data_IF_313924919240
#
_entry.id   IF_313924919240
#
_cell.length_a   1.000
_cell.length_b   1.000
_cell.length_c   1.000
_cell.angle_alpha   90.00
_cell.angle_beta   90.00
_cell.angle_gamma   90.00
#
_symmetry.space_group_name_H-M   'P 1'
#
loop_
_entity.id
_entity.type
_entity.pdbx_description
1 polymer ?
#
# COMPACT_ATOMS: atom_id res chain seq x y z
N UNK A 1 -25.19 -13.52 -28.27
CA UNK A 1 -24.56 -12.47 -28.57
C UNK A 1 -24.54 -11.24 -27.81
N UNK A 2 -23.27 -11.74 -26.45
CA UNK A 2 -22.47 -10.52 -26.22
C UNK A 2 -22.46 -8.95 -27.14
N UNK A 3 -23.08 -8.25 -26.40
CA UNK A 3 -22.98 -7.17 -27.73
C UNK A 3 -21.42 -6.51 -27.70
N UNK A 4 -20.75 -6.25 -28.86
CA UNK A 4 -19.56 -6.06 -29.31
C UNK A 4 -18.88 -4.65 -27.97
N UNK A 5 -19.96 -3.53 -27.57
CA UNK A 5 -19.88 -2.82 -26.77
C UNK A 5 -19.79 -3.06 -25.23
N UNK A 6 -20.14 -4.52 -25.22
CA UNK A 6 -20.32 -5.02 -23.78
C UNK A 6 -18.34 -5.86 -23.21
N UNK A 7 -18.23 -6.13 -24.47
CA UNK A 7 -16.68 -6.67 -24.62
C UNK A 7 -15.84 -5.56 -25.25
N UNK A 8 -16.05 -4.34 -25.29
CA UNK A 8 -14.77 -3.18 -25.03
C UNK A 8 -14.92 -2.54 -24.28
N UNK A 9 -16.27 -2.52 -23.29
CA UNK A 9 -16.26 -1.85 -21.69
C UNK A 9 -15.44 -3.06 -20.61
N UNK A 10 -15.81 -4.43 -20.75
CA UNK A 10 -15.06 -5.36 -20.22
C UNK A 10 -13.50 -5.27 -20.47
N UNK A 11 -12.99 -5.24 -21.40
CA UNK A 11 -11.88 -4.97 -21.79
C UNK A 11 -10.70 -3.87 -21.09
N UNK A 12 -12.11 -2.29 -21.18
CA UNK A 12 -11.02 -1.41 -20.69
C UNK A 12 -10.92 -1.46 -19.25
N UNK A 13 -12.17 -2.10 -18.39
CA UNK A 13 -12.01 -2.69 -16.45
C UNK A 13 -11.37 -3.53 -16.91
N UNK A 14 -10.92 -4.22 -17.76
CA UNK A 14 -10.01 -5.05 -17.16
C UNK A 14 -8.31 -4.20 -17.11
N UNK A 15 -8.21 -3.63 -18.03
CA UNK A 15 -6.80 -2.74 -18.29
C UNK A 15 -6.87 -1.84 -16.97
N UNK A 16 -7.92 -1.46 -16.81
CA UNK A 16 -7.84 -0.29 -15.83
C UNK A 16 -7.48 -1.08 -14.58
N UNK A 17 -8.15 -1.95 -13.80
CA UNK A 17 -7.65 -3.22 -13.34
C UNK A 17 -6.12 -3.05 -13.13
N UNK A 18 -5.80 -4.26 -14.30
CA UNK A 18 -4.39 -4.38 -14.07
C UNK A 18 -3.21 -2.68 -13.70
N UNK A 19 -3.92 -2.16 -14.56
CA UNK A 19 -3.21 -0.61 -14.26
C UNK A 19 -3.09 -0.30 -12.66
N UNK A 20 -4.66 -0.07 -12.12
CA UNK A 20 -4.27 0.64 -10.57
C UNK A 20 -3.51 -1.03 -9.95
N UNK A 21 -3.92 -2.07 -10.31
CA UNK A 21 -2.93 -3.31 -9.56
C UNK A 21 -1.47 -2.97 -9.06
N UNK A 22 -0.64 -2.53 -10.48
CA UNK A 22 0.78 -2.33 -10.60
C UNK A 22 1.36 -0.84 -10.45
N UNK A 23 0.10 0.16 -10.23
CA UNK A 23 0.61 1.07 -9.49
C UNK A 23 0.33 1.50 -7.88
N UNK A 24 -0.64 0.22 -7.31
CA UNK A 24 -0.58 0.27 -5.82
C UNK A 24 0.26 -0.40 -5.53
N UNK A 25 0.78 -1.48 -5.89
CA UNK A 25 1.99 -2.18 -5.59
C UNK A 25 3.26 -1.40 -5.62
N UNK A 26 3.39 -0.59 -6.44
CA UNK A 26 4.83 0.40 -7.24
C UNK A 26 4.76 1.07 -5.73
N UNK A 27 3.40 2.17 -5.13
CA UNK A 27 3.63 3.00 -4.09
C UNK A 27 3.88 2.34 -3.05
N UNK A 28 2.97 1.51 -2.87
CA UNK A 28 3.06 0.07 -1.26
C UNK A 28 4.85 0.05 -1.45
N UNK A 29 5.55 -0.20 -2.16
CA UNK A 29 7.06 -0.31 -2.29
C UNK A 29 7.82 0.48 -1.99
N UNK A 30 7.01 1.87 -2.27
CA UNK A 30 7.96 3.56 -2.05
C UNK A 30 7.84 3.87 -0.92
N UNK A 31 6.43 4.07 -0.14
CA UNK A 31 6.38 4.42 1.21
C UNK A 31 6.63 4.03 1.96
N UNK A 32 6.43 2.32 1.98
CA UNK A 32 7.19 1.43 2.92
C UNK A 32 8.54 1.27 3.20
N UNK A 33 9.30 1.64 1.45
CA UNK A 33 10.72 2.02 1.63
C UNK A 33 11.43 3.32 1.97
N UNK A 34 10.28 4.28 2.41
CA UNK A 34 10.52 5.50 2.81
C UNK A 34 10.37 5.68 3.94
N UNK A 35 9.25 4.70 4.83
CA UNK A 35 8.94 5.04 6.11
C UNK A 35 10.09 4.09 7.22
N UNK A 36 10.68 3.07 6.10
CA UNK A 36 11.95 2.04 6.83
C UNK A 36 13.35 3.32 6.91
N UNK A 37 13.14 4.13 6.08
CA UNK A 37 14.22 5.02 6.09
C UNK A 37 14.37 5.83 7.04
N UNK A 38 13.03 6.53 7.47
CA UNK A 38 12.70 7.47 8.09
C UNK A 38 13.10 6.78 9.61
N UNK A 39 12.66 5.77 10.13
CA UNK A 39 12.73 4.99 10.99
C UNK A 39 13.93 4.49 11.64
N UNK A 40 14.90 4.42 10.26
CA UNK A 40 16.31 4.59 11.35
C UNK A 40 17.14 5.35 11.27
N UNK A 41 16.78 5.98 10.53
CA UNK A 41 17.32 7.98 10.71
C UNK A 41 16.67 8.72 12.36
N UNK A 42 15.69 7.87 12.62
CA UNK A 42 14.74 8.22 13.74
C UNK A 42 16.01 7.61 14.88
N UNK A 43 16.34 6.31 14.70
CA UNK A 43 17.73 5.71 15.65
C UNK A 43 18.49 6.20 15.79
N UNK A 44 19.04 7.11 14.92
CA UNK A 44 20.17 7.21 14.67
C UNK A 44 19.68 8.38 15.29
N UNK A 45 19.33 9.33 15.19
CA UNK A 45 19.63 10.76 15.78
C UNK A 45 18.68 11.21 17.15
N UNK A 46 17.76 10.67 17.15
CA UNK A 46 17.05 10.24 18.57
C UNK A 46 17.93 9.30 19.21
N UNK A 47 18.94 9.88 20.43
CA UNK A 47 19.35 9.07 21.63
C UNK A 47 18.47 8.78 22.77
N UNK A 48 17.64 8.18 22.30
CA UNK A 48 15.97 8.12 23.50
C UNK A 48 16.71 6.58 23.86
N UNK A 49 16.04 6.57 25.25
CA UNK A 49 15.90 4.82 25.90
C UNK A 49 15.57 4.05 25.18
N UNK A 50 16.22 3.16 26.14
CA UNK A 50 16.19 1.41 25.56
C UNK A 50 15.32 0.70 24.68
N UNK A 51 14.11 1.18 25.68
CA UNK A 51 12.25 0.85 25.49
C UNK A 51 11.99 1.59 23.79
N UNK A 52 12.52 2.42 23.53
CA UNK A 52 11.70 3.40 22.22
C UNK A 52 12.63 2.86 20.75
N UNK A 53 13.70 2.26 21.22
CA UNK A 53 14.40 1.42 19.85
C UNK A 53 13.88 0.45 19.54
N UNK A 54 13.46 -0.30 20.85
CA UNK A 54 12.21 -1.87 20.72
C UNK A 54 11.35 -1.79 19.22
N UNK A 55 10.89 -0.44 20.40
CA UNK A 55 9.47 0.01 19.36
C UNK A 55 9.53 0.59 17.97
N UNK A 56 10.64 1.10 17.52
CA UNK A 56 10.92 1.50 16.43
C UNK A 56 11.25 0.05 15.59
N UNK A 57 12.02 -0.63 15.92
CA UNK A 57 12.28 -2.11 15.40
C UNK A 57 10.70 -2.84 14.83
N UNK A 58 9.98 -3.07 15.99
CA UNK A 58 8.89 -3.28 15.55
C UNK A 58 8.20 -2.49 14.43
N UNK A 59 8.51 -1.32 14.06
CA UNK A 59 7.46 -0.83 13.23
C UNK A 59 8.27 -1.20 11.68
N UNK A 60 9.57 -1.22 11.31
CA UNK A 60 10.32 -1.49 10.67
C UNK A 60 10.09 -2.50 10.29
N UNK A 61 9.65 -3.51 11.03
CA UNK A 61 9.26 -5.20 10.70
C UNK A 61 7.99 -4.91 10.30
N UNK A 62 6.65 -4.11 10.60
CA UNK A 62 6.00 -3.70 10.45
C UNK A 62 5.67 -3.23 8.80
N UNK A 63 6.47 -2.61 8.47
CA UNK A 63 6.80 -1.97 6.83
C UNK A 63 7.65 -2.74 5.87
N UNK A 64 8.44 -3.63 6.87
CA UNK A 64 8.70 -4.90 5.81
C UNK A 64 8.04 -5.53 5.68
N UNK A 65 7.20 -6.32 5.95
CA UNK A 65 5.88 -7.62 5.94
C UNK A 65 4.66 -6.60 5.00
N UNK A 66 4.53 -5.33 5.40
CA UNK A 66 3.89 -4.25 4.09
C UNK A 66 4.58 -4.25 2.75
N UNK A 67 6.10 -4.20 2.69
CA UNK A 67 6.09 -4.32 1.50
C UNK A 67 6.28 -5.48 1.14
N UNK A 68 6.70 -6.80 1.47
CA UNK A 68 6.21 -8.09 0.89
C UNK A 68 5.22 -8.88 0.69
N UNK A 69 3.81 -7.76 1.04
CA UNK A 69 2.56 -8.05 0.45
C UNK A 69 2.44 -7.58 -0.55
N UNK A 70 3.29 -6.96 -1.26
CA UNK A 70 3.27 -6.72 -2.40
C UNK A 70 3.72 -7.41 -3.59
N UNK A 71 4.36 -8.30 -3.23
CA UNK A 71 4.80 -9.57 -3.95
C UNK A 71 3.61 -10.65 -4.09
N UNK A 72 3.46 -11.64 -2.74
CA UNK A 72 2.13 -12.00 -2.68
C UNK A 72 0.81 -11.67 -1.28
N UNK A 73 -0.12 -10.87 -1.83
CA UNK A 73 -0.83 -9.88 -1.25
C UNK A 73 -1.73 -11.22 -0.57
N UNK A 74 -1.19 -10.46 1.07
CA UNK A 74 -2.01 -11.09 2.58
C UNK A 74 -3.09 -10.02 2.94
N UNK A 75 -3.77 -10.40 2.99
CA UNK A 75 -4.85 -9.45 3.77
C UNK A 75 -4.34 -8.99 5.10
N UNK A 76 -3.95 -10.55 6.32
CA UNK A 76 -3.44 -10.32 7.49
C UNK A 76 -2.24 -9.14 7.79
N UNK A 77 -1.54 -9.22 6.95
CA UNK A 77 -0.13 -8.34 6.83
C UNK A 77 -0.67 -7.14 6.92
N UNK A 78 -1.36 -6.51 5.45
CA UNK A 78 -2.06 -5.05 5.46
C UNK A 78 -2.43 -4.89 6.24
N UNK A 79 -3.20 -5.83 7.21
CA UNK A 79 -4.10 -5.19 8.53
C UNK A 79 -3.36 -4.95 9.25
N UNK A 80 -2.35 -5.75 9.78
CA UNK A 80 -1.62 -6.44 10.84
C UNK A 80 -0.46 -4.38 10.87
N UNK A 81 -0.57 -4.28 9.55
CA UNK A 81 0.74 -2.94 8.91
C UNK A 81 -0.15 -1.47 9.67
N UNK A 82 -1.52 -1.65 9.22
CA UNK A 82 -2.39 -0.21 9.39
C UNK A 82 -2.40 -0.60 10.86
N UNK A 83 -2.75 -1.37 11.41
CA UNK A 83 -3.06 -1.20 13.35
C UNK A 83 -1.87 -0.84 13.76
N UNK A 84 -0.07 -1.22 13.34
CA UNK A 84 0.99 -0.76 13.82
C UNK A 84 0.95 1.01 13.64
N UNK A 85 0.38 1.35 12.16
CA UNK A 85 0.95 2.82 11.77
C UNK A 85 0.08 3.29 12.51
N UNK A 86 -1.11 2.68 13.04
CA UNK A 86 -1.86 3.77 13.59
C UNK A 86 -1.60 4.49 15.14
N UNK A 87 -0.56 2.77 15.51
CA UNK A 87 -0.24 3.20 17.15
C UNK A 87 1.05 4.15 16.76
N UNK A 88 2.04 3.97 16.16
CA UNK A 88 3.61 4.71 15.49
C UNK A 88 2.78 6.20 15.10
N UNK A 89 1.80 6.73 14.30
CA UNK A 89 1.09 7.82 14.26
C UNK A 89 0.98 8.49 15.78
N UNK A 90 0.54 7.94 16.66
CA UNK A 90 0.26 8.29 18.53
C UNK A 90 1.14 8.47 19.01
N UNK A 91 2.96 7.53 18.85
CA UNK A 91 3.77 7.92 19.38
C UNK A 91 4.69 9.52 18.26
N UNK A 92 4.48 8.97 16.82
CA UNK A 92 5.21 10.21 16.26
C UNK A 92 4.43 11.49 16.82
N UNK A 93 3.17 12.19 16.85
CA UNK A 93 2.41 12.91 17.09
C UNK A 93 3.09 13.26 19.05
N UNK A 94 3.41 11.91 19.59
CA UNK A 94 3.79 12.49 21.00
C UNK A 94 5.01 13.32 20.84
N UNK A 95 6.47 12.29 20.45
CA UNK A 95 7.15 12.92 19.60
C UNK A 95 7.72 14.44 19.42
N UNK A 96 6.70 14.74 17.82
CA UNK A 96 6.46 15.93 17.73
C UNK A 96 6.43 16.98 18.65
N UNK A 97 5.01 17.03 19.53
CA UNK A 97 5.17 18.17 20.57
C UNK A 97 5.68 18.22 21.38
N UNK A 98 6.68 17.00 21.98
CA UNK A 98 7.84 17.13 23.03
C UNK A 98 8.70 18.00 22.18
N UNK A 99 9.16 17.84 20.84
CA UNK A 99 10.52 18.41 20.07
C UNK A 99 9.93 20.13 20.30
N UNK A 100 8.64 20.11 20.08
CA UNK A 100 7.93 21.42 19.73
C UNK A 100 8.17 22.30 21.04
N UNK A 101 8.30 21.91 22.29
CA UNK A 101 8.03 22.31 23.30
C UNK A 101 9.95 22.42 23.87
N UNK A 102 10.04 21.45 23.48
CA UNK A 102 11.68 21.82 23.61
C UNK A 102 12.52 22.99 22.55
N UNK A 103 12.32 22.79 21.43
CA UNK A 103 12.77 23.68 20.78
C UNK A 103 12.28 25.43 21.25
N UNK A 104 10.74 25.70 21.78
CA UNK A 104 10.44 26.79 22.30
C UNK A 104 11.43 26.91 23.43
N UNK A 105 11.73 25.96 24.35
CA UNK A 105 12.05 26.60 25.41
C UNK A 105 13.64 26.44 25.49
N UNK A 106 14.63 25.59 24.41
CA UNK A 106 16.03 25.35 24.61
C UNK A 106 16.65 25.66 23.49
N UNK A 107 16.15 26.21 22.24
CA UNK A 107 16.32 26.63 20.79
C UNK A 107 17.36 25.57 20.06
N UNK A 108 17.81 25.84 18.80
CA UNK A 108 17.21 25.46 17.57
C UNK A 108 17.96 24.30 17.26
N UNK A 109 19.33 23.74 17.45
CA UNK A 109 19.84 23.02 16.17
C UNK A 109 19.41 21.69 16.26
N UNK A 110 19.54 20.90 17.67
CA UNK A 110 19.10 19.35 17.14
C UNK A 110 17.33 18.99 17.13
N UNK A 111 17.14 20.14 17.94
CA UNK A 111 15.61 20.04 17.86
C UNK A 111 14.77 20.07 16.58
N UNK A 112 15.29 20.80 15.67
CA UNK A 112 15.06 20.83 14.33
C UNK A 112 14.91 19.85 13.41
N UNK A 113 15.73 18.26 13.30
CA UNK A 113 15.52 17.37 12.60
C UNK A 113 14.90 16.63 13.18
N UNK A 114 14.77 16.74 14.72
CA UNK A 114 13.61 15.65 15.43
C UNK A 114 12.14 15.89 14.98
N UNK A 115 12.02 17.67 15.12
CA UNK A 115 10.93 17.95 14.70
C UNK A 115 10.51 17.47 13.35
N UNK A 116 11.24 17.66 12.33
CA UNK A 116 11.16 17.44 11.24
C UNK A 116 11.15 15.89 10.73
N UNK A 117 11.82 15.05 10.98
CA UNK A 117 11.69 13.45 11.19
C UNK A 117 10.20 12.78 11.84
N UNK A 118 10.09 13.01 13.11
CA UNK A 118 8.81 13.28 13.32
C UNK A 118 7.43 13.59 12.61
N UNK A 119 7.19 14.90 12.14
CA UNK A 119 6.73 15.47 11.35
C UNK A 119 6.78 14.64 10.10
N UNK A 120 7.58 14.29 9.21
CA UNK A 120 7.37 13.44 8.06
C UNK A 120 6.50 12.32 8.26
N UNK A 121 7.79 11.85 9.15
CA UNK A 121 7.07 10.34 9.42
C UNK A 121 5.02 10.50 9.97
N UNK A 122 4.78 11.46 10.87
CA UNK A 122 3.12 11.66 10.67
C UNK A 122 2.85 11.83 9.24
N UNK A 123 3.44 12.51 8.22
CA UNK A 123 2.51 12.61 7.19
C UNK A 123 3.08 11.21 6.42
N UNK A 124 3.61 10.70 6.27
CA UNK A 124 4.58 9.12 5.52
C UNK A 124 2.82 8.63 5.47
N UNK A 125 3.13 7.87 7.21
CA UNK A 125 2.14 7.36 7.89
C UNK A 125 0.85 7.33 7.43
N UNK A 126 0.07 8.73 8.01
CA UNK A 126 -1.32 8.74 6.95
C UNK A 126 -1.20 8.21 5.86
N UNK A 127 -0.32 8.99 4.98
CA UNK A 127 -0.63 8.72 3.46
C UNK A 127 -0.07 6.90 3.03
N UNK A 128 0.30 6.08 3.86
CA UNK A 128 0.49 4.61 4.27
C UNK A 128 -0.86 4.08 4.34
N UNK A 129 -1.25 4.52 5.60
CA UNK A 129 -2.32 3.68 5.97
C UNK A 129 -3.80 3.84 4.64
N UNK A 130 -3.36 5.52 4.05
CA UNK A 130 -4.69 5.78 3.04
C UNK A 130 -4.64 4.47 1.71
N UNK A 131 -3.70 4.24 1.80
CA UNK A 131 -3.23 3.34 0.31
C UNK A 131 -3.17 1.92 0.83
N UNK A 132 -2.95 1.55 2.11
CA UNK A 132 -3.07 -0.03 2.28
C UNK A 132 -4.25 0.12 2.81
N UNK A 133 -5.47 0.86 3.36
CA UNK A 133 -6.87 0.79 3.41
C UNK A 133 -7.67 0.43 2.12
N UNK A 134 -7.24 1.34 1.23
CA UNK A 134 -7.18 1.17 -0.91
C UNK A 134 -6.99 -0.45 -1.18
N UNK A 135 -5.82 -0.58 -0.76
CA UNK A 135 -4.84 -2.21 -1.39
C UNK A 135 -5.97 -2.71 -0.36
N UNK A 136 -5.90 -3.11 0.69
CA UNK A 136 -7.13 -4.31 1.49
C UNK A 136 -8.53 -4.01 0.99
N UNK A 137 -9.32 -2.95 1.07
CA UNK A 137 -10.44 -3.42 0.27
C UNK A 137 -10.69 -3.50 -1.28
N UNK A 138 -9.48 -3.42 -2.30
CA UNK A 138 -9.35 -4.20 -3.61
C UNK A 138 -8.89 -6.23 -2.81
N UNK A 139 -8.39 -6.24 -2.10
CA UNK A 139 -7.98 -7.38 -1.89
C UNK A 139 -9.19 -8.25 -1.40
N UNK A 140 -9.86 -7.61 -0.86
CA UNK A 140 -11.37 -8.23 -0.39
C UNK A 140 -12.50 -8.51 -1.46
N UNK A 141 -12.44 -7.59 -2.57
CA UNK A 141 -13.12 -7.60 -3.76
C UNK A 141 -12.87 -8.83 -4.56
N UNK A 142 -11.65 -8.88 -4.64
CA UNK A 142 -10.70 -10.09 -5.53
C UNK A 142 -11.25 -11.24 -5.43
N UNK A 143 -11.33 -11.36 -3.92
CA UNK A 143 -11.72 -12.83 -3.82
C UNK A 143 -13.22 -13.52 -3.20
N UNK A 144 -14.01 -11.93 -3.07
CA UNK A 144 -15.55 -11.91 -3.10
C UNK A 144 -16.09 -12.37 -5.21
N UNK A 145 -14.95 -11.79 -5.71
CA UNK A 145 -15.67 -11.84 -7.13
C UNK A 145 -14.70 -13.35 -7.67
N UNK A 146 -13.90 -13.77 -7.60
CA UNK A 146 -13.03 -15.39 -7.79
C UNK A 146 -14.26 -16.67 -8.06
N UNK A 147 -15.08 -16.66 -6.93
CA UNK A 147 -16.06 -17.24 -7.22
C UNK A 147 -17.27 -17.12 -8.08
N UNK A 148 -16.91 -16.65 -8.93
CA UNK A 148 -17.94 -16.39 -9.83
C UNK A 148 -17.26 -16.92 -11.70
N UNK A 149 -16.90 -17.91 -11.70
CA UNK A 149 -16.78 -18.20 -13.18
C UNK A 149 -16.26 -17.55 -14.22
N UNK A 150 -15.98 -16.31 -14.49
CA UNK A 150 -16.10 -15.27 -15.25
C UNK A 150 -14.23 -15.85 -16.47
N UNK A 151 -13.68 -16.98 -15.84
CA UNK A 151 -11.99 -17.16 -16.76
C UNK A 151 -12.67 -18.23 -17.77
N UNK A 152 -13.57 -19.43 -17.38
CA UNK A 152 -14.36 -20.31 -18.15
C UNK A 152 -15.08 -19.56 -19.38
N UNK A 153 -15.78 -18.42 -19.18
CA UNK A 153 -16.74 -17.97 -19.84
C UNK A 153 -16.17 -17.19 -21.08
N UNK A 154 -14.57 -16.49 -20.56
CA UNK A 154 -14.15 -15.88 -21.73
C UNK A 154 -13.44 -16.87 -22.49
N UNK A 155 -12.76 -18.42 -22.45
CA UNK A 155 -11.79 -18.90 -23.10
C UNK A 155 -13.05 -19.90 -24.21
N UNK A 156 -14.40 -19.93 -23.48
CA UNK A 156 -15.48 -20.53 -24.37
C UNK A 156 -16.23 -19.39 -25.81
N UNK A 157 -16.03 -18.03 -24.93
CA UNK A 157 -16.23 -16.95 -26.22
C UNK A 157 -15.33 -16.82 -27.19
N UNK A 158 -14.40 -17.42 -27.20
CA UNK A 158 -13.15 -16.63 -27.24
C UNK A 158 -12.92 -17.68 -28.73
N UNK A 159 -13.10 -18.86 -28.16
CA UNK A 159 -13.19 -20.26 -29.46
C UNK A 159 -14.25 -20.32 -29.90
N UNK A 160 -15.79 -19.45 -29.77
CA UNK A 160 -16.34 -19.30 -30.96
C UNK A 160 -16.31 -17.90 -31.94
N UNK A 161 -15.81 -17.39 -31.64
CA UNK A 161 -15.24 -15.87 -32.46
C UNK A 161 -14.09 -16.92 -33.61
N UNK A 162 -13.55 -17.51 -33.53
CA UNK A 162 -12.37 -18.04 -34.19
C UNK A 162 -12.95 -19.08 -35.00
N UNK A 163 -14.01 -19.80 -35.00
CA UNK A 163 -14.50 -20.92 -35.66
C UNK A 163 -15.77 -20.25 -36.62
N UNK A 164 -16.43 -18.75 -36.34
CA UNK A 164 -17.02 -18.19 -37.37
C UNK A 164 -16.18 -17.75 -38.34
N UNK A 165 -15.17 -17.06 -38.12
CA UNK A 165 -14.12 -16.60 -38.95
C UNK A 165 -13.61 -17.67 -40.31
N UNK A 166 -13.28 -18.82 -40.17
CA UNK A 166 -13.21 -19.60 -41.04
C UNK A 166 -14.15 -20.38 -41.95
N UNK A 167 -15.98 -20.44 -41.45
CA UNK A 167 -16.74 -20.20 -42.38
C UNK A 167 -17.32 -19.28 -43.30
N UNK A 168 -16.39 -18.27 -43.15
CA UNK A 168 -16.87 -16.70 -44.01
C UNK A 168 -15.76 -16.63 -44.96
N UNK A 169 -14.97 -17.67 -45.23
CA UNK A 169 -13.89 -17.41 -45.76
C UNK A 169 -14.00 -18.09 -47.20
N UNK A 170 -14.63 -19.25 -47.43
CA UNK A 170 -15.29 -20.11 -48.28
C UNK A 170 -16.33 -19.96 -49.09
N UNK A 171 -16.61 -19.06 -49.74
CA UNK A 171 -17.54 -18.41 -50.55
C UNK A 171 -17.10 -17.71 -52.10
#
# INVERSE_FOLDING_TARGET
MVSLRRSIDDRANNYNYKYLNCYLETITRTVSGSLVLVDIATIFYDHLTTSVIAFIIVHIISCLLYFLSSFKPKKFLISQFIIFSFIFIMYSMYNFAVAITLLIAEGYNILLLRLSLSGCSIFLEIYAIYISVIYYIRLKNIEDYSESSFENEIEESNVQLIIEHEYEGNY
#
